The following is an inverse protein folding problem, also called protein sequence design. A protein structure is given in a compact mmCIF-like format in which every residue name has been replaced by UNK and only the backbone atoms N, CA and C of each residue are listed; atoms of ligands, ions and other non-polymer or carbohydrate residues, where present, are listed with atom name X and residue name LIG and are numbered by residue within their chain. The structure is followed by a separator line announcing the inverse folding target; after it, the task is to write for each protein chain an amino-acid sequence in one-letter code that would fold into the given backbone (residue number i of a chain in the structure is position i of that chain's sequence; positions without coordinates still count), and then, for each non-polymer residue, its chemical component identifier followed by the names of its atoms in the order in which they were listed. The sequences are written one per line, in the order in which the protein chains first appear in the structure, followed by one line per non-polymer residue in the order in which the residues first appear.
data_IF_915694579573
#
_entry.id   IF_915694579573
#
_cell.length_a   1.000
_cell.length_b   1.000
_cell.length_c   1.000
_cell.angle_alpha   90.00
_cell.angle_beta   90.00
_cell.angle_gamma   90.00
#
_symmetry.space_group_name_H-M   'P 1'
#
loop_
_entity.id
_entity.type
_entity.pdbx_description
1 polymer ?
#
# COMPACT_ATOMS: atom_id res chain seq x y z
N UNK A 1 -37.02 -34.46 -21.13
CA UNK A 1 -36.84 -32.91 -21.60
C UNK A 1 -36.03 -33.41 -22.89
N UNK A 2 -36.64 -32.43 -23.73
CA UNK A 2 -35.75 -33.03 -25.22
C UNK A 2 -34.55 -32.67 -24.96
N UNK A 3 -33.60 -33.20 -25.92
CA UNK A 3 -31.76 -32.99 -25.71
C UNK A 3 -31.57 -31.62 -26.09
N UNK A 4 -32.09 -30.80 -27.01
CA UNK A 4 -32.63 -29.62 -27.71
C UNK A 4 -32.52 -28.69 -26.32
N UNK A 5 -33.51 -28.73 -25.56
CA UNK A 5 -33.43 -28.22 -24.30
C UNK A 5 -32.48 -28.43 -23.08
N UNK A 6 -31.75 -29.66 -23.67
CA UNK A 6 -30.62 -29.83 -22.22
C UNK A 6 -29.28 -28.96 -22.44
N UNK A 7 -29.29 -28.98 -23.90
CA UNK A 7 -27.91 -28.47 -24.61
C UNK A 7 -28.29 -26.82 -24.21
N UNK A 8 -29.44 -26.18 -24.45
CA UNK A 8 -29.60 -24.78 -24.31
C UNK A 8 -29.17 -24.39 -22.60
N UNK A 9 -29.89 -25.89 -21.70
CA UNK A 9 -29.45 -25.03 -20.32
C UNK A 9 -28.02 -24.91 -19.95
N UNK A 10 -27.04 -26.12 -20.09
CA UNK A 10 -26.00 -26.65 -20.30
C UNK A 10 -25.02 -25.09 -20.69
N UNK A 11 -25.46 -24.58 -22.22
CA UNK A 11 -25.00 -23.69 -22.81
C UNK A 11 -25.10 -22.17 -21.55
N UNK A 12 -26.27 -21.68 -21.56
CA UNK A 12 -26.64 -20.88 -20.53
C UNK A 12 -26.13 -20.73 -19.25
N UNK A 13 -25.88 -22.28 -18.48
CA UNK A 13 -25.00 -22.51 -17.20
C UNK A 13 -23.75 -21.93 -17.38
N UNK A 14 -23.09 -23.31 -18.52
CA UNK A 14 -21.28 -22.57 -18.82
C UNK A 14 -21.79 -20.82 -19.69
N UNK A 15 -22.11 -20.33 -19.73
CA UNK A 15 -22.35 -19.07 -20.05
C UNK A 15 -22.16 -18.07 -19.45
N UNK A 16 -23.14 -18.54 -17.97
CA UNK A 16 -23.00 -17.51 -16.62
C UNK A 16 -22.02 -17.68 -15.99
N UNK A 17 -21.31 -18.97 -15.65
CA UNK A 17 -20.41 -19.74 -15.38
C UNK A 17 -18.94 -18.73 -15.45
N UNK A 18 -18.34 -18.66 -17.05
CA UNK A 18 -17.44 -18.33 -17.71
C UNK A 18 -17.54 -16.50 -17.57
N UNK A 19 -18.76 -16.14 -17.30
CA UNK A 19 -19.00 -14.77 -17.21
C UNK A 19 -18.17 -14.23 -16.12
N UNK A 20 -18.82 -15.23 -15.02
CA UNK A 20 -19.06 -14.78 -13.58
C UNK A 20 -17.18 -15.21 -12.96
N UNK A 21 -16.72 -15.56 -13.86
CA UNK A 21 -15.48 -16.59 -13.54
C UNK A 21 -14.15 -15.21 -13.86
N UNK A 22 -14.89 -14.40 -14.98
CA UNK A 22 -14.09 -13.55 -16.06
C UNK A 22 -13.85 -12.20 -14.92
N UNK A 23 -15.35 -11.99 -14.90
CA UNK A 23 -15.77 -11.00 -13.51
C UNK A 23 -14.60 -11.07 -12.23
N UNK A 24 -14.56 -12.10 -11.81
CA UNK A 24 -14.20 -12.37 -10.49
C UNK A 24 -12.80 -12.22 -10.97
N UNK A 25 -11.92 -12.92 -11.79
CA UNK A 25 -10.50 -12.85 -12.13
C UNK A 25 -9.93 -11.82 -12.42
N UNK A 26 -10.97 -10.70 -13.08
CA UNK A 26 -10.54 -9.25 -13.40
C UNK A 26 -10.63 -8.42 -11.96
N UNK A 27 -12.40 -8.60 -10.72
CA UNK A 27 -11.95 -8.06 -9.80
C UNK A 27 -10.75 -8.45 -9.16
N UNK A 28 -10.37 -9.44 -8.62
CA UNK A 28 -9.32 -9.97 -8.48
C UNK A 28 -7.73 -9.54 -9.10
N UNK A 29 -7.64 -9.19 -10.30
CA UNK A 29 -6.83 -8.62 -10.69
C UNK A 29 -6.48 -7.71 -10.71
N UNK A 30 -7.33 -6.51 -10.44
CA UNK A 30 -7.70 -5.23 -10.16
C UNK A 30 -7.31 -4.54 -8.67
N UNK A 31 -7.78 -5.73 -7.65
CA UNK A 31 -7.99 -5.04 -6.03
C UNK A 31 -7.00 -5.85 -5.46
N UNK A 32 -6.64 -6.92 -5.87
CA UNK A 32 -5.30 -7.73 -4.83
C UNK A 32 -4.23 -8.27 -5.90
N UNK A 33 -4.11 -8.12 -6.89
CA UNK A 33 -2.96 -8.32 -8.30
C UNK A 33 -2.15 -7.35 -8.38
N UNK A 34 -3.53 -5.97 -8.36
CA UNK A 34 -2.77 -4.59 -9.34
C UNK A 34 -2.56 -4.68 -10.51
N UNK A 35 -3.44 -5.46 -11.61
CA UNK A 35 -2.50 -5.75 -13.04
C UNK A 35 -2.06 -4.54 -13.40
N UNK A 36 -1.17 -4.61 -14.41
CA UNK A 36 -0.73 -3.44 -14.91
C UNK A 36 0.30 -2.36 -13.93
N UNK A 37 0.31 -2.64 -12.71
CA UNK A 37 0.86 -1.60 -12.15
C UNK A 37 2.40 -2.70 -11.50
N UNK A 38 3.49 -1.91 -11.27
CA UNK A 38 4.64 -2.92 -10.81
C UNK A 38 4.47 -3.26 -9.41
N UNK A 39 5.05 -4.22 -8.97
CA UNK A 39 5.23 -5.14 -7.95
C UNK A 39 5.16 -4.48 -6.49
N UNK A 40 6.14 -3.42 -6.65
CA UNK A 40 6.36 -2.44 -5.63
C UNK A 40 5.05 -1.14 -5.17
N UNK A 41 4.56 -1.21 -6.15
CA UNK A 41 3.60 0.00 -6.17
C UNK A 41 1.60 -1.05 -6.12
N UNK A 42 1.48 -2.34 -6.17
CA UNK A 42 0.38 -3.19 -5.68
C UNK A 42 0.55 -3.33 -3.93
N UNK A 43 1.96 -3.36 -3.84
CA UNK A 43 2.40 -3.43 -2.00
C UNK A 43 2.04 -2.70 -1.57
N UNK A 44 2.38 -1.37 -2.38
CA UNK A 44 2.14 -0.03 -1.34
C UNK A 44 0.38 0.19 -1.14
N UNK A 45 -0.49 0.36 -2.57
CA UNK A 45 -2.17 0.49 -2.36
C UNK A 45 -2.65 -0.76 -1.97
N UNK A 46 -1.69 -1.79 -1.58
CA UNK A 46 -2.25 -2.88 -0.58
C UNK A 46 -3.04 -2.38 0.90
N UNK A 47 -2.25 -1.38 1.21
CA UNK A 47 -1.84 -0.48 2.74
C UNK A 47 -3.12 0.54 2.81
N UNK A 48 -3.73 0.26 3.26
CA UNK A 48 -5.13 1.54 3.57
C UNK A 48 -4.83 2.84 4.31
N UNK A 49 -3.68 2.83 4.80
CA UNK A 49 -2.62 3.75 5.25
C UNK A 49 -2.31 4.69 4.28
N UNK A 50 -1.56 3.84 3.38
CA UNK A 50 -0.49 4.81 2.26
C UNK A 50 -1.83 5.22 1.26
N UNK A 51 -2.84 4.44 1.02
CA UNK A 51 -3.86 5.30 0.26
C UNK A 51 -4.56 6.88 0.65
N UNK A 52 -4.67 6.45 1.99
CA UNK A 52 -4.96 7.52 2.78
C UNK A 52 -4.03 8.86 3.43
N UNK A 53 -2.52 8.55 2.87
CA UNK A 53 -2.05 9.41 3.12
C UNK A 53 -1.49 10.27 1.10
N UNK A 54 -1.57 9.68 0.21
CA UNK A 54 -1.85 9.80 -0.89
C UNK A 54 -3.14 10.52 -1.05
N UNK A 55 -4.29 10.36 -0.71
CA UNK A 55 -5.89 11.14 -0.78
C UNK A 55 -5.74 12.41 -0.05
N UNK A 56 -3.98 12.12 0.62
CA UNK A 56 -4.53 13.96 1.43
C UNK A 56 -3.46 14.61 1.11
N UNK A 57 -2.64 14.28 0.41
CA UNK A 57 -1.25 14.91 0.15
C UNK A 57 -1.30 15.31 -1.24
N UNK A 58 -1.64 16.68 -1.56
CA UNK A 58 -1.90 17.02 -3.20
C UNK A 58 -0.76 16.95 -3.81
N UNK A 59 0.54 16.48 -3.92
CA UNK A 59 1.49 15.88 -4.43
C UNK A 59 2.21 15.26 -3.62
N UNK A 60 1.48 13.72 -3.47
CA UNK A 60 2.41 12.83 -2.90
C UNK A 60 3.16 12.30 -3.58
N UNK A 61 4.62 12.46 -3.89
CA UNK A 61 5.29 11.54 -5.11
C UNK A 61 6.26 10.46 -3.84
N UNK A 62 5.64 9.86 -4.26
CA UNK A 62 6.40 8.24 -3.72
C UNK A 62 6.90 7.68 -4.80
N UNK A 63 8.29 8.01 -4.33
CA UNK A 63 9.76 7.16 -4.81
C UNK A 63 9.54 6.18 -4.01
N UNK A 64 9.49 4.55 -4.61
CA UNK A 64 9.84 3.66 -4.00
C UNK A 64 11.12 3.19 -4.53
N UNK A 65 11.81 2.32 -3.56
CA UNK A 65 13.36 1.95 -3.74
C UNK A 65 12.69 0.81 -3.03
N UNK A 66 12.54 -0.01 -3.75
CA UNK A 66 12.74 -1.95 -2.88
C UNK A 66 14.18 -2.53 -3.53
N UNK A 67 14.50 -3.14 -2.02
CA UNK A 67 15.37 -4.30 -2.35
C UNK A 67 14.75 -5.53 -1.30
N UNK A 68 14.17 -6.47 -1.72
CA UNK A 68 13.92 -7.77 -1.44
C UNK A 68 12.29 -8.10 -1.60
N UNK A 69 12.88 -9.02 -2.34
CA UNK A 69 10.99 -9.78 -2.66
C UNK A 69 11.10 -10.93 -1.20
N UNK A 70 9.84 -11.10 -0.84
CA UNK A 70 9.61 -12.12 -0.10
C UNK A 70 8.16 -12.88 -0.80
N UNK A 71 8.63 -14.63 -1.23
CA UNK A 71 7.58 -15.24 -1.74
C UNK A 71 6.25 -14.95 -0.89
N UNK A 72 5.14 -14.95 -1.62
CA UNK A 72 3.56 -14.42 -0.83
C UNK A 72 2.82 -16.20 -0.57
N UNK A 73 2.08 -15.98 0.12
CA UNK A 73 1.60 -17.12 1.12
C UNK A 73 -0.27 -17.18 0.21
N UNK A 74 -0.71 -16.67 -0.90
CA UNK A 74 -1.69 -16.67 -1.60
C UNK A 74 -1.39 -17.39 -3.06
N UNK A 75 -2.15 -18.03 -3.58
CA UNK A 75 -2.16 -18.79 -4.90
C UNK A 75 -2.38 -17.85 -5.97
N UNK A 76 -1.53 -17.43 -6.44
CA UNK A 76 -1.20 -15.98 -7.92
C UNK A 76 -0.86 -14.79 -7.82
N UNK A 77 -1.03 -14.25 -5.80
CA UNK A 77 -0.46 -13.13 -5.96
C UNK A 77 1.10 -12.69 -6.29
N UNK A 78 0.96 -11.61 -6.59
CA UNK A 78 2.28 -11.18 -6.87
C UNK A 78 3.08 -11.08 -5.37
N UNK A 79 4.34 -10.76 -5.77
CA UNK A 79 5.64 -11.11 -4.20
C UNK A 79 5.32 -9.64 -3.70
N UNK A 80 5.25 -9.80 -2.31
CA UNK A 80 5.43 -8.62 -1.68
C UNK A 80 6.66 -8.22 -1.16
N UNK A 81 7.15 -6.99 -1.20
CA UNK A 81 8.41 -6.09 -1.04
C UNK A 81 8.35 -6.68 0.47
N UNK A 82 9.91 -6.51 1.05
CA UNK A 82 10.19 -7.38 2.63
C UNK A 82 10.36 -5.81 3.37
N UNK A 83 10.47 -4.55 2.74
CA UNK A 83 10.19 -3.34 3.34
C UNK A 83 9.05 -2.74 2.36
N UNK A 84 8.50 -1.34 2.51
CA UNK A 84 8.02 -0.53 1.97
C UNK A 84 8.29 1.11 2.05
N UNK A 85 8.89 1.84 1.04
CA UNK A 85 9.59 3.03 1.45
C UNK A 85 9.10 4.19 0.93
N UNK A 86 8.32 5.34 1.51
CA UNK A 86 8.03 6.08 0.53
C UNK A 86 8.18 7.81 1.75
N UNK A 87 8.54 8.79 0.91
CA UNK A 87 8.78 10.12 1.34
C UNK A 87 7.25 10.80 1.43
N UNK A 88 7.36 11.79 2.27
CA UNK A 88 5.96 12.65 2.41
C UNK A 88 6.33 13.96 2.23
N UNK A 89 5.97 14.74 1.11
CA UNK A 89 6.23 15.65 1.23
C UNK A 89 5.74 16.72 1.89
N UNK A 90 6.35 18.44 2.04
CA UNK A 90 5.95 19.13 2.80
C UNK A 90 6.08 20.99 2.31
N UNK A 91 5.36 21.67 2.83
CA UNK A 91 6.14 23.12 2.85
C UNK A 91 7.00 23.07 3.54
N UNK A 92 8.24 24.07 3.05
CA UNK A 92 9.57 24.37 3.61
C UNK A 92 9.48 25.44 4.80
N UNK A 93 8.60 25.20 5.25
CA UNK A 93 8.31 26.26 7.04
C UNK A 93 8.84 25.35 8.10
N UNK A 94 9.54 25.58 9.11
CA UNK A 94 10.40 24.72 10.22
C UNK A 94 9.67 23.87 10.84
N UNK A 95 8.12 24.46 11.36
CA UNK A 95 7.39 23.51 12.10
C UNK A 95 6.14 22.64 10.90
N UNK A 96 6.40 22.61 10.32
CA UNK A 96 5.69 21.77 9.23
C UNK A 96 6.27 19.92 9.54
N UNK A 97 7.58 19.70 9.51
CA UNK A 97 8.13 18.32 9.92
C UNK A 97 7.25 18.19 11.03
N UNK A 98 6.95 18.71 12.20
CA UNK A 98 6.56 18.23 13.37
C UNK A 98 4.84 18.22 12.89
N UNK A 99 4.03 18.94 12.77
CA UNK A 99 3.39 19.24 12.45
C UNK A 99 2.52 17.96 11.32
N UNK A 100 3.34 17.63 10.20
CA UNK A 100 2.84 16.89 9.21
C UNK A 100 2.97 15.10 10.15
N UNK A 101 4.28 15.23 10.92
CA UNK A 101 4.35 13.93 12.18
C UNK A 101 3.47 13.75 12.73
N UNK A 102 2.64 14.84 13.59
CA UNK A 102 1.45 14.15 14.53
C UNK A 102 -0.05 13.88 13.54
N UNK A 103 0.11 14.46 11.95
CA UNK A 103 -0.90 13.82 11.39
C UNK A 103 -0.74 12.89 10.95
N UNK A 104 0.19 12.86 10.70
CA UNK A 104 0.97 10.79 10.31
C UNK A 104 0.32 10.20 11.31
N UNK A 105 0.87 10.60 12.42
CA UNK A 105 0.68 9.41 13.69
C UNK A 105 -1.29 9.43 13.94
N UNK A 106 -1.81 10.68 14.17
CA UNK A 106 -3.33 10.48 13.79
C UNK A 106 -4.14 9.39 12.88
N UNK A 107 -3.48 9.90 11.84
CA UNK A 107 -3.85 9.13 10.40
C UNK A 107 -3.32 7.71 10.87
N UNK A 108 -2.14 7.02 11.13
CA UNK A 108 -1.89 6.21 11.54
C UNK A 108 -3.31 5.23 12.20
N UNK A 109 -3.33 5.61 13.50
CA UNK A 109 -4.30 5.97 14.25
C UNK A 109 -5.51 5.19 13.80
N UNK A 110 -5.89 5.98 13.57
CA UNK A 110 -7.41 6.20 12.37
C UNK A 110 -7.88 4.72 11.67
N UNK A 111 -6.06 4.14 11.15
CA UNK A 111 -6.41 3.45 10.57
C UNK A 111 -5.55 1.71 11.05
N UNK A 112 -5.90 1.83 12.09
CA UNK A 112 -5.94 0.50 13.26
C UNK A 112 -4.17 0.21 13.58
N UNK A 113 -2.79 1.35 13.17
CA UNK A 113 -1.82 0.93 13.84
C UNK A 113 -1.54 1.58 15.88
N UNK A 114 -0.80 0.62 16.08
CA UNK A 114 -0.94 1.18 17.08
C UNK A 114 0.74 1.58 17.59
N UNK A 115 0.34 2.53 17.90
CA UNK A 115 1.82 3.79 18.08
C UNK A 115 2.29 3.00 19.48
N UNK A 116 3.79 3.13 19.07
CA UNK A 116 5.02 2.44 20.09
C UNK A 116 5.50 4.38 20.67
N UNK A 117 5.43 3.77 21.68
CA UNK A 117 6.59 5.28 22.87
C UNK A 117 7.87 4.71 22.80
N UNK A 118 8.47 3.98 22.29
CA UNK A 118 9.54 3.47 22.42
C UNK A 118 10.32 3.12 21.14
N UNK A 119 10.67 4.28 20.44
CA UNK A 119 11.58 4.24 19.02
C UNK A 119 13.17 4.38 19.09
N UNK A 120 13.68 4.02 18.07
CA UNK A 120 15.33 4.53 18.28
C UNK A 120 15.14 6.05 17.84
N UNK A 121 16.55 6.24 18.46
CA UNK A 121 16.56 7.97 18.91
C UNK A 121 16.29 8.65 17.56
N UNK A 122 16.14 8.32 16.14
CA UNK A 122 16.42 8.90 14.89
C UNK A 122 14.89 8.97 14.36
N UNK A 123 13.89 8.40 14.87
CA UNK A 123 12.72 8.26 14.19
C UNK A 123 11.47 8.72 15.49
N UNK A 124 10.99 9.69 14.45
CA UNK A 124 10.13 10.28 15.08
C UNK A 124 8.87 9.73 16.34
N UNK A 125 8.50 8.77 15.75
CA UNK A 125 7.40 7.64 15.90
C UNK A 125 7.33 6.66 15.22
N UNK A 126 7.14 5.15 15.75
CA UNK A 126 6.74 3.85 15.08
C UNK A 126 5.72 3.61 15.74
N UNK A 127 5.17 2.44 15.05
CA UNK A 127 3.76 1.86 14.99
C UNK A 127 4.10 0.19 14.71
N UNK A 128 2.94 -0.86 15.06
CA UNK A 128 2.89 -1.64 14.66
C UNK A 128 1.21 -2.08 14.27
N UNK A 129 0.96 -2.97 13.43
CA UNK A 129 -0.26 -3.34 12.77
C UNK A 129 -0.47 -4.91 12.25
N UNK A 130 -1.43 -5.85 12.76
CA UNK A 130 -1.98 -6.80 11.91
C UNK A 130 -2.07 -6.60 10.74
N UNK A 131 -1.86 -6.51 9.85
CA UNK A 131 -2.73 -7.10 8.25
C UNK A 131 -3.74 -8.03 8.01
N UNK A 132 -4.62 -7.96 7.38
CA UNK A 132 -5.91 -9.15 6.78
C UNK A 132 -5.21 -10.33 6.46
N UNK A 133 -3.57 -10.81 6.67
CA UNK A 133 -3.60 -12.19 6.43
C UNK A 133 -3.02 -12.31 7.72
N UNK A 134 -2.79 -11.32 8.80
CA UNK A 134 -2.18 -11.97 10.13
C UNK A 134 -0.93 -11.49 10.16
N UNK A 135 0.05 -11.12 9.21
CA UNK A 135 1.18 -11.15 10.02
C UNK A 135 1.27 -9.75 10.51
N UNK A 136 2.69 -9.46 10.95
CA UNK A 136 2.92 -8.28 11.66
C UNK A 136 3.49 -7.33 11.33
N UNK A 137 3.11 -6.10 10.71
CA UNK A 137 3.56 -4.55 9.87
C UNK A 137 3.93 -4.12 11.01
N UNK A 138 5.16 -3.38 10.64
CA UNK A 138 6.06 -2.67 11.65
C UNK A 138 6.32 -0.84 10.96
N UNK A 139 6.16 -0.18 11.19
CA UNK A 139 6.41 1.31 10.77
C UNK A 139 7.32 2.30 11.76
N UNK A 140 8.08 3.09 10.58
CA UNK A 140 8.61 3.96 11.50
C UNK A 140 8.54 5.43 10.37
N UNK A 141 9.00 6.64 10.86
CA UNK A 141 8.84 7.86 10.77
C UNK A 141 9.76 8.18 10.86
N UNK A 142 10.55 8.72 10.01
CA UNK A 142 12.00 9.46 10.34
C UNK A 142 11.97 10.80 9.56
N UNK A 143 13.13 11.66 9.79
CA UNK A 143 13.28 12.43 8.86
C UNK A 143 13.76 12.18 7.29
N UNK A 144 13.03 12.91 6.23
CA UNK A 144 13.52 12.85 4.93
C UNK A 144 15.26 13.01 4.89
N UNK A 145 16.06 11.77 4.08
CA UNK A 145 17.53 12.39 4.15
C UNK A 145 17.86 13.89 3.08
N UNK A 146 18.59 14.74 2.94
CA UNK A 146 18.70 15.88 2.18
C UNK A 146 19.26 15.40 0.82
N UNK A 147 18.98 14.13 0.86
CA UNK A 147 19.49 14.09 -1.06
C UNK A 147 18.52 13.42 -2.08
N UNK A 148 16.97 13.74 -1.15
CA UNK A 148 15.86 12.76 -2.23
C UNK A 148 15.37 14.27 -2.90
N UNK A 149 15.86 14.43 -4.21
CA UNK A 149 15.49 15.21 -6.12
C UNK A 149 14.58 16.49 -5.75
N UNK A 150 15.38 16.99 -5.87
CA UNK A 150 15.50 18.73 -6.48
C UNK A 150 14.46 18.47 -7.60
N UNK A 151 13.52 17.60 -8.05
CA UNK A 151 12.90 17.79 -9.22
C UNK A 151 11.95 19.07 -9.46
N UNK A 152 12.34 19.47 -10.56
CA UNK A 152 12.37 21.13 -10.58
C UNK A 152 10.62 21.28 -10.44
N UNK A 153 10.09 21.63 -9.58
CA UNK A 153 8.77 22.32 -9.49
C UNK A 153 8.05 21.87 -7.95
N UNK A 154 8.45 20.95 -7.76
CA UNK A 154 8.28 19.55 -6.55
C UNK A 154 8.65 19.88 -4.91
N UNK A 155 7.94 20.34 -3.89
CA UNK A 155 8.35 20.90 -2.50
C UNK A 155 9.08 19.80 -2.29
N UNK A 156 10.68 20.10 -1.42
CA UNK A 156 11.25 18.97 -0.59
C UNK A 156 10.95 18.31 0.09
N UNK A 157 10.91 16.84 0.38
CA UNK A 157 10.09 15.49 1.06
C UNK A 157 10.50 16.06 2.30
N UNK A 158 9.50 16.18 3.13
CA UNK A 158 10.16 16.41 5.04
C UNK A 158 10.55 15.15 5.53
N UNK A 159 9.58 14.03 5.46
CA UNK A 159 9.43 12.94 6.12
C UNK A 159 9.78 11.80 5.16
N UNK A 160 10.01 10.54 5.91
CA UNK A 160 10.57 9.77 5.28
C UNK A 160 9.65 8.26 6.28
N UNK A 161 8.82 7.72 5.36
CA UNK A 161 7.75 6.73 6.30
C UNK A 161 8.75 5.20 5.99
N UNK A 162 8.64 4.12 6.21
CA UNK A 162 9.27 3.20 6.17
C UNK A 162 8.12 1.84 6.86
N UNK A 163 7.77 1.03 6.05
CA UNK A 163 6.87 -0.65 6.48
C UNK A 163 7.85 -1.50 6.06
N UNK A 164 7.85 -2.50 7.59
CA UNK A 164 8.70 -3.75 7.07
C UNK A 164 7.42 -4.74 7.62
N UNK A 165 7.54 -6.10 6.89
CA UNK A 165 7.27 -7.32 7.31
C UNK A 165 7.61 -7.76 8.16
N UNK A 166 7.40 -8.04 9.28
CA UNK A 166 8.69 -8.78 10.58
C UNK A 166 8.10 -10.38 9.87
#
# INVERSE_FOLDING_TARGET
MSNARLKIVIAVLLGALTVGATYSMWEWGRTKNFWGTPDEVAALWNLSFVQAVEQTAEETHGGLIDRTQRPNGEFMSKPEPAYIEFSVPGEDEGEASVKESERLKNLAETHGWAVEENCAENIHWCAQMSDAQGFQLFMTVSDAPEQSVEEKGTAAPLLRVKIFYL
#
